data_IF_682919692356
#
_entry.id   IF_682919692356
#
_cell.length_a   1.000
_cell.length_b   1.000
_cell.length_c   1.000
_cell.angle_alpha   90.00
_cell.angle_beta   90.00
_cell.angle_gamma   90.00
#
_symmetry.space_group_name_H-M   'P 1'
#
loop_
_entity.id
_entity.type
_entity.pdbx_description
1 polymer ?
#
# COMPACT_ATOMS: atom_id res chain seq x y z
N UNK A 1 -0.56 1.57 -50.85
CA UNK A 1 -0.37 1.91 -49.26
C UNK A 1 -1.02 1.08 -48.50
N UNK A 2 -0.24 0.08 -47.86
CA UNK A 2 -1.26 -0.72 -46.64
C UNK A 2 -1.45 0.26 -45.82
N UNK A 3 -2.68 -0.89 -45.20
CA UNK A 3 -3.72 -0.20 -43.98
C UNK A 3 -2.71 -0.47 -43.02
N UNK A 4 -2.60 1.22 -41.82
CA UNK A 4 -2.14 0.74 -40.54
C UNK A 4 -3.30 0.34 -39.68
N UNK A 5 -2.98 -1.09 -38.98
CA UNK A 5 -3.56 -1.73 -38.13
C UNK A 5 -3.77 -0.32 -36.96
N UNK A 6 -4.77 -0.48 -35.96
CA UNK A 6 -5.24 0.22 -34.92
C UNK A 6 -3.73 0.28 -33.87
N UNK A 7 -3.33 0.56 -33.21
CA UNK A 7 -2.30 0.24 -32.01
C UNK A 7 -3.99 -0.10 -30.60
N UNK A 8 -3.25 0.03 -30.14
CA UNK A 8 -4.32 -1.12 -29.01
C UNK A 8 -4.17 0.05 -27.36
N UNK A 9 -4.70 0.91 -27.39
CA UNK A 9 -5.56 1.51 -25.92
C UNK A 9 -4.21 2.32 -25.37
N UNK A 10 -3.93 3.82 -25.89
CA UNK A 10 -3.44 4.15 -25.12
C UNK A 10 -4.29 4.75 -23.78
N UNK A 11 -4.24 4.41 -22.50
CA UNK A 11 -4.63 4.62 -20.87
C UNK A 11 -4.65 5.78 -21.22
N UNK A 12 -5.30 7.08 -21.44
CA UNK A 12 -5.94 8.42 -21.36
C UNK A 12 -6.10 8.65 -19.75
N UNK A 13 -4.66 9.06 -19.18
CA UNK A 13 -4.41 9.22 -18.14
C UNK A 13 -2.91 9.39 -17.82
N UNK A 14 -2.61 10.43 -16.32
CA UNK A 14 -0.99 10.27 -16.24
C UNK A 14 -0.10 8.75 -16.28
N UNK A 15 0.91 8.68 -16.07
CA UNK A 15 1.21 7.53 -16.33
C UNK A 15 1.78 6.79 -14.81
N UNK A 16 1.36 5.71 -14.65
CA UNK A 16 1.68 4.78 -13.40
C UNK A 16 3.08 5.26 -12.65
N UNK A 17 3.06 5.09 -11.19
CA UNK A 17 3.96 5.87 -10.16
C UNK A 17 4.64 4.56 -9.89
N UNK A 18 5.69 3.91 -10.43
CA UNK A 18 6.15 2.41 -9.76
C UNK A 18 7.26 2.93 -8.67
N UNK A 19 7.12 2.51 -7.57
CA UNK A 19 8.30 2.25 -6.96
C UNK A 19 9.60 1.66 -7.46
N UNK A 20 10.84 1.93 -7.19
CA UNK A 20 12.11 1.42 -7.62
C UNK A 20 12.18 0.01 -6.87
N UNK A 21 12.31 -0.79 -8.50
CA UNK A 21 13.00 -2.13 -7.67
C UNK A 21 13.96 -2.59 -6.48
N UNK A 22 15.19 -1.41 -6.36
CA UNK A 22 15.58 -1.37 -5.04
C UNK A 22 15.10 -1.20 -3.33
N UNK A 23 13.90 -0.70 -3.77
CA UNK A 23 13.31 -0.07 -2.55
C UNK A 23 13.13 -0.93 -1.34
N UNK A 24 13.35 -0.78 0.04
CA UNK A 24 13.14 -1.79 1.18
C UNK A 24 11.76 -2.80 1.40
N UNK A 25 10.76 -2.75 0.50
CA UNK A 25 9.69 -3.30 0.74
C UNK A 25 10.25 -4.73 -0.32
N UNK A 26 10.86 -4.94 -1.36
CA UNK A 26 11.37 -5.85 -2.28
C UNK A 26 11.92 -6.87 -0.87
N UNK A 27 13.34 -6.38 0.15
CA UNK A 27 13.84 -7.02 0.28
C UNK A 27 12.83 -7.47 2.10
N UNK A 28 12.03 -6.45 2.46
CA UNK A 28 10.98 -6.86 3.63
C UNK A 28 10.07 -8.27 2.97
N UNK A 29 9.28 -8.08 1.96
CA UNK A 29 8.67 -8.90 1.30
C UNK A 29 8.91 -10.69 1.09
N UNK A 30 10.50 -10.28 0.93
CA UNK A 30 11.33 -11.88 0.98
C UNK A 30 11.33 -12.42 2.37
N UNK A 31 11.70 -11.23 3.39
CA UNK A 31 11.92 -11.68 4.86
C UNK A 31 10.86 -12.28 5.44
N UNK A 32 9.67 -11.65 5.02
CA UNK A 32 8.27 -11.93 5.46
C UNK A 32 7.80 -13.24 4.95
N UNK A 33 8.36 -13.45 3.86
CA UNK A 33 8.11 -15.24 3.26
C UNK A 33 9.16 -16.23 4.29
N UNK A 34 10.12 -16.27 4.78
CA UNK A 34 11.46 -16.50 5.30
C UNK A 34 10.64 -16.02 6.91
N UNK A 35 9.52 -15.93 7.00
CA UNK A 35 8.67 -15.45 8.51
C UNK A 35 9.68 -15.19 9.43
N UNK A 36 10.21 -13.70 9.49
CA UNK A 36 10.84 -13.22 10.03
C UNK A 36 9.94 -11.92 10.93
N UNK A 37 9.48 -11.57 11.93
CA UNK A 37 9.01 -10.91 12.64
C UNK A 37 8.85 -9.57 12.28
N UNK A 38 7.17 -9.12 11.90
CA UNK A 38 6.93 -7.75 11.68
C UNK A 38 7.84 -6.80 12.35
N UNK A 39 7.53 -6.55 13.69
CA UNK A 39 8.13 -6.11 14.68
C UNK A 39 9.55 -5.52 14.37
N UNK A 40 10.32 -6.47 13.91
CA UNK A 40 11.44 -7.02 13.76
C UNK A 40 12.34 -6.38 12.42
N UNK A 41 11.00 -6.31 11.55
CA UNK A 41 11.32 -5.86 10.28
C UNK A 41 11.04 -4.62 10.12
N UNK A 42 9.97 -4.11 11.06
CA UNK A 42 10.12 -2.58 10.78
C UNK A 42 11.11 -1.74 11.84
N UNK A 43 11.36 -2.25 12.56
CA UNK A 43 12.78 -2.09 13.44
C UNK A 43 14.41 -1.94 12.20
N UNK A 44 14.63 -3.13 11.42
CA UNK A 44 15.63 -2.98 10.78
C UNK A 44 15.15 -2.36 8.97
N UNK A 45 13.88 -2.25 8.90
CA UNK A 45 13.83 -1.38 7.64
C UNK A 45 12.89 -0.33 8.12
N UNK A 46 13.06 0.60 8.73
CA UNK A 46 12.27 1.59 9.27
C UNK A 46 11.41 2.30 7.88
N UNK A 47 12.03 2.46 7.15
CA UNK A 47 11.72 3.16 5.80
C UNK A 47 10.83 2.16 4.87
N UNK A 48 10.56 1.09 5.45
CA UNK A 48 9.61 0.30 4.63
C UNK A 48 7.78 -0.11 5.05
N UNK A 49 7.13 0.47 3.96
CA UNK A 49 6.08 0.64 4.30
C UNK A 49 5.08 -0.48 4.44
N UNK A 50 6.26 -1.60 4.00
CA UNK A 50 5.31 -3.27 3.53
C UNK A 50 5.59 -3.67 5.35
N UNK A 51 6.83 -3.67 5.70
CA UNK A 51 6.81 -3.69 7.54
C UNK A 51 6.21 -3.43 8.38
N UNK A 52 6.23 -2.11 7.98
CA UNK A 52 4.57 -1.22 9.05
C UNK A 52 3.44 -1.95 8.92
N UNK A 53 2.92 -2.05 7.65
CA UNK A 53 1.37 -2.36 7.48
C UNK A 53 1.31 -4.06 8.02
N UNK A 54 2.33 -4.73 7.91
CA UNK A 54 1.70 -5.84 8.40
C UNK A 54 1.84 -5.90 10.11
N UNK A 55 3.09 -4.62 10.54
CA UNK A 55 2.65 -4.89 12.07
C UNK A 55 1.26 -4.29 12.42
N UNK A 56 0.86 -3.45 11.21
CA UNK A 56 -0.65 -3.15 11.87
C UNK A 56 -1.86 -4.18 11.72
N UNK A 57 -1.39 -5.03 10.17
CA UNK A 57 -2.78 -5.79 10.62
C UNK A 57 -2.56 -6.83 11.60
N UNK A 58 -1.42 -7.28 11.98
CA UNK A 58 -1.30 -8.11 12.85
C UNK A 58 -1.96 -7.31 14.48
N UNK A 59 -1.47 -5.73 14.58
CA UNK A 59 -2.11 -5.36 15.91
C UNK A 59 -3.40 -5.57 15.91
N UNK A 60 -4.30 -4.91 14.49
CA UNK A 60 -5.73 -4.70 14.40
C UNK A 60 -6.45 -6.14 15.08
N UNK A 61 -6.04 -7.30 14.10
CA UNK A 61 -6.01 -8.52 14.33
C UNK A 61 -6.12 -8.89 15.71
N UNK A 62 -5.20 -8.27 16.34
CA UNK A 62 -5.01 -8.42 18.03
C UNK A 62 -6.18 -7.83 19.15
N UNK A 63 -7.07 -6.70 18.01
CA UNK A 63 -8.14 -5.84 18.55
C UNK A 63 -7.26 -4.62 19.19
N UNK A 64 -5.94 -4.00 19.08
CA UNK A 64 -5.12 -3.45 19.14
C UNK A 64 -5.38 -2.01 18.43
N UNK A 65 -6.04 -1.57 18.59
CA UNK A 65 -6.69 -0.60 16.96
C UNK A 65 -5.81 0.94 17.28
N UNK A 66 -5.44 1.16 18.42
CA UNK A 66 -4.71 2.26 18.92
C UNK A 66 -3.20 2.05 17.56
N UNK A 67 -2.95 1.08 18.61
CA UNK A 67 -1.82 0.87 18.02
C UNK A 67 -1.12 0.55 16.42
N UNK A 68 -2.42 -0.48 15.64
CA UNK A 68 -2.84 -0.09 14.54
C UNK A 68 -3.00 0.57 13.60
N UNK A 69 -3.43 1.49 14.24
CA UNK A 69 -4.01 3.36 13.27
C UNK A 69 -2.07 3.70 13.30
N UNK A 70 -1.42 4.00 14.40
CA UNK A 70 0.46 4.30 14.46
C UNK A 70 0.60 3.59 13.59
N UNK A 71 0.98 2.54 13.92
CA UNK A 71 1.33 1.48 12.48
C UNK A 71 1.25 1.82 11.24
N UNK A 72 0.56 1.89 10.88
CA UNK A 72 -0.51 2.19 9.53
C UNK A 72 -0.61 3.38 8.98
N UNK A 73 -0.35 4.70 9.91
CA UNK A 73 -0.26 5.60 9.63
C UNK A 73 1.10 6.04 9.50
N UNK A 74 2.49 5.42 10.23
CA UNK A 74 3.74 5.16 9.70
C UNK A 74 4.19 4.44 8.25
N UNK A 75 3.31 3.49 8.28
CA UNK A 75 3.58 2.97 6.58
C UNK A 75 3.08 3.66 5.37
N UNK A 76 2.41 4.32 6.13
CA UNK A 76 1.55 4.99 4.84
C UNK A 76 2.49 6.52 4.64
N UNK A 77 3.06 7.37 5.85
CA UNK A 77 3.31 8.03 5.67
C UNK A 77 4.98 7.64 4.97
N UNK A 78 5.81 6.60 5.09
CA UNK A 78 6.93 6.02 4.67
C UNK A 78 6.39 5.74 2.97
N UNK A 79 5.84 5.63 2.59
CA UNK A 79 4.74 5.12 1.39
C UNK A 79 4.75 6.29 0.28
N UNK A 80 4.15 7.39 1.10
CA UNK A 80 3.37 8.35 0.42
C UNK A 80 4.87 9.08 0.02
N UNK A 81 6.37 9.19 0.67
CA UNK A 81 7.03 9.50 0.73
C UNK A 81 8.07 9.15 -0.16
N UNK A 82 8.01 8.02 -0.64
CA UNK A 82 8.94 6.93 -1.49
C UNK A 82 8.11 7.37 -2.96
N UNK A 83 6.53 7.58 -3.28
CA UNK A 83 5.75 7.83 -3.98
C UNK A 83 6.18 9.14 -4.52
N UNK A 84 6.61 10.15 -3.67
CA UNK A 84 6.48 11.37 -4.09
C UNK A 84 8.25 11.44 -4.33
N UNK A 85 8.99 10.88 -4.17
CA UNK A 85 10.53 11.12 -4.66
C UNK A 85 10.50 10.46 -5.96
N UNK A 86 9.42 9.21 -6.31
CA UNK A 86 9.35 8.67 -7.45
C UNK A 86 8.00 9.52 -8.47
N UNK A 87 7.98 10.44 -8.13
CA UNK A 87 7.14 11.62 -8.71
C UNK A 87 6.04 11.90 -9.03
N UNK A 88 4.94 10.56 -7.68
CA UNK A 88 3.63 11.17 -7.87
C UNK A 88 3.23 12.05 -7.05
N UNK A 89 2.42 13.09 -7.20
CA UNK A 89 1.79 14.22 -6.93
C UNK A 89 0.73 14.41 -6.21
N UNK A 90 0.14 13.07 -5.69
CA UNK A 90 -0.71 13.13 -4.94
C UNK A 90 -2.26 12.39 -5.54
N UNK A 91 -1.91 12.02 -6.88
CA UNK A 91 -3.26 11.63 -7.53
C UNK A 91 -2.50 11.16 -8.42
N UNK A 92 -2.93 9.88 -8.92
CA UNK A 92 -2.94 8.79 -10.48
C UNK A 92 -2.76 7.75 -9.50
N UNK A 93 -2.31 6.90 -11.22
CA UNK A 93 -2.50 5.44 -10.63
C UNK A 93 -0.65 5.10 -9.46
N UNK A 94 -1.05 4.13 -8.97
CA UNK A 94 -0.16 3.22 -7.79
C UNK A 94 -0.83 1.87 -8.06
N UNK A 95 -0.35 1.54 -9.56
CA UNK A 95 -1.03 0.05 -9.23
C UNK A 95 -0.07 -0.87 -8.30
N UNK A 96 -1.13 -2.06 -7.90
CA UNK A 96 -1.46 -3.11 -6.81
C UNK A 96 -0.21 -4.52 -7.85
N UNK A 97 -0.05 -4.35 -9.26
CA UNK A 97 0.60 -5.39 -9.58
C UNK A 97 1.98 -5.56 -9.79
N UNK A 98 2.61 -3.51 -9.49
CA UNK A 98 3.97 -4.04 -9.00
C UNK A 98 4.02 -3.85 -7.39
N UNK A 99 5.05 -4.87 -7.69
CA UNK A 99 5.50 -5.22 -5.84
C UNK A 99 5.80 -4.81 -5.24
N UNK A 100 6.84 -3.45 -5.32
CA UNK A 100 7.42 -2.10 -4.72
C UNK A 100 5.87 -1.67 -4.07
N UNK A 101 4.94 -1.56 -5.00
CA UNK A 101 3.55 -0.44 -4.47
C UNK A 101 3.04 -1.30 -3.24
N UNK A 102 3.21 -2.61 -3.25
CA UNK A 102 1.75 -3.39 -2.51
C UNK A 102 2.22 -2.48 -1.16
N UNK A 103 2.85 -2.38 -0.29
CA UNK A 103 3.06 -1.71 0.70
C UNK A 103 2.35 -0.98 1.31
N UNK A 104 3.00 0.43 0.32
CA UNK A 104 1.77 1.55 0.49
C UNK A 104 0.26 1.18 0.54
N UNK A 105 -0.41 0.34 -0.62
CA UNK A 105 -1.34 0.07 -0.77
C UNK A 105 -1.87 -0.70 0.12
N UNK A 106 -1.25 -1.84 1.22
CA UNK A 106 -1.70 -2.27 2.10
C UNK A 106 -1.83 -1.55 3.52
N UNK A 107 -0.53 -0.51 3.41
CA UNK A 107 -1.06 0.68 4.59
C UNK A 107 -2.20 1.94 5.01
N UNK A 108 -2.36 2.11 3.47
CA UNK A 108 -3.01 2.91 3.29
C UNK A 108 -4.94 1.90 3.55
N UNK A 109 -5.33 0.59 3.11
CA UNK A 109 -6.30 0.03 3.33
C UNK A 109 -6.42 -0.09 5.08
N UNK A 110 -5.14 -0.53 5.29
CA UNK A 110 -5.04 -1.05 7.03
C UNK A 110 -5.56 0.66 7.92
N UNK A 111 -4.88 1.32 8.03
CA UNK A 111 -4.84 2.82 8.26
C UNK A 111 -6.66 3.28 8.13
N UNK A 112 -7.23 3.35 6.99
CA UNK A 112 -8.32 2.96 6.54
C UNK A 112 -9.54 1.72 7.71
N UNK A 113 -8.91 0.84 7.54
CA UNK A 113 -10.06 -0.35 8.58
C UNK A 113 -9.57 0.54 9.96
N UNK A 114 -8.73 0.38 10.38
CA UNK A 114 -8.04 1.29 11.86
C UNK A 114 -8.65 2.40 12.02
N UNK A 115 -8.48 3.50 11.22
CA UNK A 115 -9.62 4.15 11.55
C UNK A 115 -11.07 4.47 11.69
N UNK A 116 -11.87 3.70 11.06
CA UNK A 116 -13.18 3.40 11.24
C UNK A 116 -13.34 2.49 12.60
N UNK A 117 -12.48 1.20 12.85
CA UNK A 117 -12.70 0.73 14.02
C UNK A 117 -12.49 1.62 15.27
N UNK A 118 -11.66 3.35 15.12
CA UNK A 118 -12.24 4.21 16.00
C UNK A 118 -12.73 5.48 16.19
N UNK A 119 -13.87 5.03 14.88
CA UNK A 119 -15.29 5.67 14.73
C UNK A 119 -14.44 7.24 14.08
N UNK A 120 -13.93 7.11 13.73
CA UNK A 120 -12.62 8.45 12.62
C UNK A 120 -12.64 8.10 11.10
N UNK A 121 -14.37 8.02 10.81
CA UNK A 121 -15.29 7.77 9.61
C UNK A 121 -14.74 8.70 8.53
N UNK A 122 -14.41 9.66 8.62
CA UNK A 122 -13.57 10.89 7.92
C UNK A 122 -12.16 10.27 7.37
N UNK A 123 -11.45 9.84 8.23
CA UNK A 123 -9.93 9.72 7.69
C UNK A 123 -10.48 7.95 6.96
N UNK A 124 -11.20 7.15 7.70
CA UNK A 124 -11.61 6.41 6.79
C UNK A 124 -12.07 6.11 5.42
N UNK A 125 -13.23 6.99 4.86
CA UNK A 125 -13.32 7.70 4.30
C UNK A 125 -12.30 8.14 2.66
N UNK A 126 -11.49 8.79 3.44
CA UNK A 126 -9.91 9.51 2.51
C UNK A 126 -8.95 7.92 1.91
N UNK A 127 -9.14 7.30 3.06
CA UNK A 127 -8.26 6.43 2.73
C UNK A 127 -8.59 5.22 1.73
N UNK A 128 -10.14 4.76 1.73
CA UNK A 128 -10.87 4.34 0.93
C UNK A 128 -10.55 4.75 -0.31
N UNK A 129 -11.40 6.18 -0.76
CA UNK A 129 -11.29 6.64 -1.41
C UNK A 129 -9.34 6.93 -2.27
N UNK A 130 -8.75 7.08 -1.78
CA UNK A 130 -7.00 7.49 -2.40
C UNK A 130 -6.59 6.04 -2.47
N UNK A 131 -7.09 4.65 -1.92
CA UNK A 131 -6.99 3.64 -2.34
C UNK A 131 -7.96 3.10 -3.83
N UNK A 132 -9.11 3.72 -3.97
CA UNK A 132 -9.53 3.66 -5.17
C UNK A 132 -8.80 4.21 -6.67
N UNK A 133 -8.63 5.51 -5.71
CA UNK A 133 -7.74 6.13 -6.76
C UNK A 133 -6.29 5.66 -7.43
N UNK A 134 -5.74 5.39 -6.48
CA UNK A 134 -4.12 4.48 -6.59
C UNK A 134 -4.57 2.94 -7.64
N UNK A 135 -5.44 2.20 -7.34
CA UNK A 135 -5.61 0.95 -7.95
C UNK A 135 -6.63 0.62 -7.74
N UNK A 136 -7.83 0.26 -8.19
CA UNK A 136 -9.20 -0.14 -8.00
C UNK A 136 -9.09 -1.52 -7.83
N UNK A 137 -8.35 -2.46 -8.16
CA UNK A 137 -8.20 -3.52 -8.15
C UNK A 137 -7.44 -4.17 -6.77
N UNK A 138 -6.74 -3.25 -6.07
CA UNK A 138 -6.44 -3.03 -4.77
C UNK A 138 -7.30 -3.55 -3.76
N UNK A 139 -8.33 -2.45 -4.16
CA UNK A 139 -9.85 -2.21 -2.80
C UNK A 139 -10.12 -4.17 -2.73
N UNK A 140 -10.28 -4.83 -3.98
CA UNK A 140 -11.21 -5.67 -3.67
C UNK A 140 -10.09 -7.21 -3.46
N UNK A 141 -8.75 -6.74 -3.83
CA UNK A 141 -8.03 -7.90 -2.91
C UNK A 141 -7.34 -7.55 -1.52
N UNK A 142 -8.02 -5.87 -0.96
CA UNK A 142 -7.82 -6.24 0.50
C UNK A 142 -9.11 -6.04 1.11
N UNK A 143 -9.85 -5.79 0.70
CA UNK A 143 -10.92 -6.10 1.29
C UNK A 143 -11.59 -7.41 1.58
N UNK A 144 -10.80 -7.89 1.27
CA UNK A 144 -10.97 -9.58 2.00
C UNK A 144 -10.39 -10.23 2.83
N UNK A 145 -8.89 -9.86 2.86
CA UNK A 145 -7.81 -10.12 4.04
C UNK A 145 -7.80 -10.26 5.30
N UNK A 146 -8.32 -11.32 6.14
CA UNK A 146 -7.40 -11.25 7.65
C UNK A 146 -6.10 -12.10 6.61
N UNK A 147 -5.51 -11.79 6.82
CA UNK A 147 -4.09 -12.19 6.36
C UNK A 147 -3.70 -13.36 6.18
N UNK A 148 -4.56 -14.76 5.45
CA UNK A 148 -3.36 -15.95 5.45
C UNK A 148 -2.80 -15.63 4.00
N UNK A 149 -1.68 -15.89 3.80
CA UNK A 149 -0.79 -16.56 2.91
C UNK A 149 0.48 -16.69 2.93
#
# INVERSE_FOLDING_TARGET
MPDSLPMPGATSGPPPTLLPEDHPDTVVARLLRERVASEELAARHPASSLAWAVLADEAFAAGRFVDAYAFARTGYHRGLDALRRAGWRGTGPVPWHHEPNRGVLRSIAILGRAAAALDEDDEAARCAQLLAECDPAAVDRLAGSGYRE
#
